data_IF_558068403497
#
_entry.id   IF_558068403497
#
_cell.length_a   1.000
_cell.length_b   1.000
_cell.length_c   1.000
_cell.angle_alpha   90.00
_cell.angle_beta   90.00
_cell.angle_gamma   90.00
#
_symmetry.space_group_name_H-M   'P 1'
#
loop_
_entity.id
_entity.type
_entity.pdbx_description
1 polymer ?
#
# COMPACT_ATOMS: atom_id res chain seq x y z
N UNK A 1 7.39 5.65 -23.08
CA UNK A 1 9.00 5.02 -24.19
C UNK A 1 10.20 5.30 -23.45
N UNK A 2 11.19 4.46 -23.41
CA UNK A 2 12.40 5.01 -23.02
C UNK A 2 13.41 5.51 -24.20
N UNK A 3 14.37 6.46 -24.02
CA UNK A 3 15.38 6.61 -24.97
C UNK A 3 16.50 5.60 -25.02
N UNK A 4 17.59 5.82 -25.64
CA UNK A 4 18.74 5.48 -25.30
C UNK A 4 19.75 5.61 -24.29
N UNK A 5 19.29 6.36 -23.43
CA UNK A 5 20.01 6.82 -22.41
C UNK A 5 19.31 6.46 -21.05
N UNK A 6 18.45 5.71 -20.88
CA UNK A 6 17.39 5.64 -20.46
C UNK A 6 16.77 6.25 -19.88
N UNK A 7 15.87 7.71 -20.38
CA UNK A 7 14.93 8.18 -19.78
C UNK A 7 13.91 7.81 -20.42
N UNK A 8 12.83 7.81 -19.27
CA UNK A 8 11.28 7.69 -19.71
C UNK A 8 10.27 8.95 -20.77
N UNK A 9 10.34 8.83 -20.82
CA UNK A 9 9.23 9.87 -21.90
C UNK A 9 7.67 9.24 -21.70
N UNK A 10 6.88 10.14 -21.32
CA UNK A 10 5.67 9.89 -20.81
C UNK A 10 4.88 10.33 -22.40
N UNK A 11 3.55 9.67 -22.46
CA UNK A 11 2.74 10.23 -24.06
C UNK A 11 1.89 10.86 -23.47
N UNK A 12 1.74 10.75 -22.36
CA UNK A 12 0.23 12.52 -21.78
C UNK A 12 0.96 13.16 -21.40
N UNK A 13 0.59 14.38 -21.51
CA UNK A 13 1.14 16.11 -21.81
C UNK A 13 0.78 16.38 -20.63
N UNK A 14 1.21 15.44 -19.48
CA UNK A 14 1.24 16.10 -17.52
C UNK A 14 2.70 16.40 -17.66
N UNK A 15 2.99 17.61 -18.19
CA UNK A 15 4.52 18.36 -17.83
C UNK A 15 5.40 17.71 -18.55
N UNK A 16 6.53 18.48 -18.97
CA UNK A 16 7.53 18.78 -20.00
C UNK A 16 9.08 18.20 -19.32
N UNK A 17 8.53 17.33 -18.01
CA UNK A 17 9.83 16.74 -16.86
C UNK A 17 10.02 15.29 -17.34
N UNK A 18 11.12 15.00 -17.60
CA UNK A 18 11.87 13.60 -17.96
C UNK A 18 12.06 12.96 -16.77
N UNK A 19 11.15 12.24 -16.41
CA UNK A 19 11.26 11.23 -15.33
C UNK A 19 12.60 10.26 -15.39
N UNK A 20 13.60 10.48 -14.38
CA UNK A 20 14.55 9.96 -14.74
C UNK A 20 14.46 8.69 -13.65
N UNK A 21 14.38 7.36 -14.69
CA UNK A 21 14.94 6.16 -13.48
C UNK A 21 16.12 5.71 -13.86
N UNK A 22 16.48 6.14 -13.00
CA UNK A 22 18.40 5.30 -12.79
C UNK A 22 18.03 3.77 -12.91
N UNK A 23 19.28 3.10 -13.85
CA UNK A 23 18.89 1.47 -14.19
C UNK A 23 19.33 1.24 -13.06
N UNK A 24 18.27 0.20 -13.25
CA UNK A 24 18.51 -0.84 -11.85
C UNK A 24 19.18 -1.94 -12.06
N UNK A 25 20.51 -1.67 -11.52
CA UNK A 25 21.72 -2.79 -11.14
C UNK A 25 20.63 -4.01 -10.33
N UNK A 26 19.79 -4.03 -11.31
CA UNK A 26 18.68 -5.70 -10.81
C UNK A 26 19.41 -7.32 -11.20
N UNK A 27 20.99 -7.25 -10.03
CA UNK A 27 21.23 -8.39 -10.14
C UNK A 27 20.58 -9.95 -9.66
N UNK A 28 19.29 -9.29 -8.46
CA UNK A 28 18.72 -10.12 -7.86
C UNK A 28 17.41 -8.63 -7.49
N UNK A 29 16.13 -9.04 -8.22
CA UNK A 29 14.96 -8.01 -7.92
C UNK A 29 14.58 -8.14 -6.29
N UNK A 30 14.65 -9.25 -5.31
CA UNK A 30 14.39 -9.90 -4.23
C UNK A 30 15.05 -9.24 -3.10
N UNK A 31 16.35 -8.91 -3.93
CA UNK A 31 17.39 -7.96 -2.57
C UNK A 31 17.16 -6.90 -2.59
N UNK A 32 16.46 -6.03 -2.95
CA UNK A 32 15.43 -4.66 -2.95
C UNK A 32 14.43 -4.63 -1.99
N UNK A 33 13.79 -5.77 -1.57
CA UNK A 33 12.84 -6.04 -0.05
C UNK A 33 13.53 -5.42 0.71
N UNK A 34 12.83 -3.81 1.16
CA UNK A 34 13.57 -3.17 2.24
C UNK A 34 13.22 -4.33 3.79
N UNK A 35 12.70 -4.88 3.68
CA UNK A 35 12.17 -5.50 4.79
C UNK A 35 10.89 -5.13 5.55
N UNK A 36 10.59 -3.91 4.94
CA UNK A 36 9.22 -3.36 6.01
C UNK A 36 7.49 -3.83 5.44
N UNK A 37 6.73 -4.24 6.42
CA UNK A 37 5.66 -4.24 5.96
C UNK A 37 4.72 -3.10 6.31
N UNK A 38 3.37 -4.07 5.51
CA UNK A 38 2.24 -2.69 6.13
C UNK A 38 2.07 -3.51 7.66
N UNK A 39 2.16 -2.41 8.27
CA UNK A 39 1.46 -2.65 9.62
C UNK A 39 0.00 -1.85 9.62
N UNK A 40 -0.59 -1.20 8.99
CA UNK A 40 -1.99 -0.14 9.07
C UNK A 40 -3.30 -1.38 8.41
N UNK A 41 -2.69 -2.66 7.69
CA UNK A 41 -4.02 -3.20 7.02
C UNK A 41 -4.97 -3.87 8.03
N UNK A 42 -6.08 -3.30 7.91
CA UNK A 42 -7.33 -3.65 8.51
C UNK A 42 -7.17 -3.31 10.19
N UNK A 43 -6.44 -2.18 10.20
CA UNK A 43 -6.18 -1.74 11.93
C UNK A 43 -7.45 -0.67 12.53
N UNK A 44 -7.83 -0.81 13.66
CA UNK A 44 -9.14 0.23 14.07
C UNK A 44 -8.60 1.81 13.45
N UNK A 45 -8.92 2.50 12.97
CA UNK A 45 -9.04 4.51 12.81
C UNK A 45 -9.97 4.86 13.79
N UNK A 46 -9.74 5.92 14.64
CA UNK A 46 -10.60 7.21 14.99
C UNK A 46 -10.45 8.18 14.47
N UNK A 47 -11.42 8.92 13.89
CA UNK A 47 -11.35 10.40 12.87
C UNK A 47 -11.88 11.45 13.71
N UNK A 48 -11.84 12.80 13.46
CA UNK A 48 -12.69 13.84 14.31
C UNK A 48 -14.19 14.01 13.92
N UNK A 49 -14.24 13.66 12.42
CA UNK A 49 -15.66 13.75 12.14
C UNK A 49 -15.62 12.46 10.81
N UNK A 50 -16.54 12.02 10.26
CA UNK A 50 -17.23 10.82 9.17
C UNK A 50 -18.30 11.62 8.61
N UNK A 51 -17.88 11.81 7.35
CA UNK A 51 -19.38 11.63 6.30
C UNK A 51 -20.15 10.33 6.40
N UNK A 52 -21.28 10.63 6.31
CA UNK A 52 -22.45 9.24 6.38
C UNK A 52 -21.85 7.93 5.99
N UNK A 53 -21.47 8.21 4.93
CA UNK A 53 -21.39 6.84 3.77
C UNK A 53 -19.73 6.84 3.50
N UNK A 54 -18.91 7.67 4.24
CA UNK A 54 -17.26 7.20 3.90
C UNK A 54 -16.65 7.01 5.41
N UNK A 55 -16.63 5.54 5.63
CA UNK A 55 -16.37 5.18 7.08
C UNK A 55 -14.83 5.37 7.10
N UNK A 56 -14.45 5.61 8.06
CA UNK A 56 -13.00 5.80 8.90
C UNK A 56 -12.31 4.40 9.00
N UNK A 57 -12.71 3.55 8.49
CA UNK A 57 -12.05 2.46 8.03
C UNK A 57 -11.89 2.00 6.94
N UNK A 58 -12.04 2.62 5.69
CA UNK A 58 -11.82 2.57 4.69
C UNK A 58 -10.30 3.48 4.41
N UNK A 59 -9.44 3.57 5.62
CA UNK A 59 -8.38 4.41 5.38
C UNK A 59 -6.66 2.83 5.65
N UNK A 60 -7.50 2.08 5.82
CA UNK A 60 -6.64 0.72 6.09
C UNK A 60 -7.20 -0.78 5.72
N UNK A 61 -8.34 -0.35 4.67
CA UNK A 61 -8.92 -1.82 4.02
C UNK A 61 -8.28 -1.88 2.78
N UNK A 62 -7.25 -1.39 2.51
CA UNK A 62 -6.62 -1.20 1.09
C UNK A 62 -7.08 -1.36 -0.29
N UNK A 63 -8.08 -1.00 0.02
CA UNK A 63 -9.26 -0.74 -1.48
C UNK A 63 -9.07 0.69 -2.19
N UNK A 64 -8.65 0.47 -3.22
CA UNK A 64 -8.57 2.16 -4.00
C UNK A 64 -9.94 2.55 -4.40
N UNK A 65 -10.67 1.75 -4.14
CA UNK A 65 -12.38 2.13 -4.49
C UNK A 65 -13.41 2.39 -3.73
N UNK A 66 -12.63 2.40 -2.02
CA UNK A 66 -13.23 3.34 -0.81
C UNK A 66 -12.43 4.57 -0.39
N UNK A 67 -13.04 4.81 0.41
CA UNK A 67 -12.39 6.25 0.96
C UNK A 67 -12.80 6.65 2.22
N UNK A 68 -12.12 7.38 3.38
CA UNK A 68 -12.84 7.78 4.18
C UNK A 68 -12.72 9.53 4.38
N UNK A 69 -13.65 10.08 4.64
CA UNK A 69 -14.04 11.72 4.28
C UNK A 69 -15.04 12.25 5.57
N UNK A 70 -14.15 13.34 5.62
CA UNK A 70 -14.28 13.90 7.17
C UNK A 70 -15.62 14.99 6.44
N UNK A 71 -16.22 15.60 7.83
CA UNK A 71 -17.34 16.23 7.55
C UNK A 71 -17.28 17.53 7.09
N UNK A 72 -15.84 18.11 7.10
CA UNK A 72 -15.65 19.37 6.18
C UNK A 72 -13.74 18.96 5.78
N UNK A 73 -13.61 20.50 5.15
CA UNK A 73 -12.50 20.67 4.88
C UNK A 73 -11.42 21.51 5.71
N UNK A 74 -11.98 22.18 6.70
CA UNK A 74 -11.54 22.68 7.65
C UNK A 74 -10.14 22.08 8.24
N UNK A 75 -9.04 23.03 8.77
CA UNK A 75 -7.86 22.81 9.43
C UNK A 75 -8.32 22.11 10.44
N UNK A 76 -7.66 20.92 10.91
CA UNK A 76 -7.72 20.47 12.42
C UNK A 76 -8.49 19.01 12.32
N UNK A 77 -9.60 18.91 10.73
CA UNK A 77 -10.17 17.43 10.94
C UNK A 77 -8.76 16.89 10.90
N UNK A 78 -9.16 15.26 11.44
CA UNK A 78 -7.67 14.04 11.30
C UNK A 78 -8.41 13.07 11.34
N UNK A 79 -7.35 12.24 11.58
CA UNK A 79 -7.21 10.72 11.38
C UNK A 79 -6.54 10.19 12.13
N UNK A 80 -6.96 8.75 12.94
CA UNK A 80 -5.65 8.42 14.05
C UNK A 80 -5.95 6.94 13.67
N UNK A 81 -4.53 6.14 13.68
CA UNK A 81 -4.58 4.61 13.32
C UNK A 81 -4.09 4.46 14.78
N UNK A 82 -4.43 2.77 15.40
CA UNK A 82 -4.20 2.21 16.54
C UNK A 82 -3.64 0.97 15.60
N UNK A 83 -1.98 0.87 15.50
CA UNK A 83 -1.44 -0.51 14.98
C UNK A 83 -1.63 -1.56 16.51
N UNK A 84 -2.02 -1.48 17.15
CA UNK A 84 -2.40 -3.02 18.11
C UNK A 84 -1.42 -2.90 19.29
N UNK A 85 -0.24 -2.82 18.75
CA UNK A 85 0.88 -2.21 19.63
C UNK A 85 1.93 -1.45 19.32
N UNK A 86 3.35 -1.49 20.10
CA UNK A 86 4.38 -0.41 19.46
C UNK A 86 5.04 -1.05 18.47
N UNK A 87 5.27 -0.77 17.59
CA UNK A 87 6.58 -0.98 15.83
C UNK A 87 7.06 -0.18 15.90
N UNK A 88 8.47 -0.58 14.94
CA UNK A 88 9.02 -0.11 14.45
C UNK A 88 8.73 0.88 13.14
N UNK A 89 8.26 2.05 13.02
CA UNK A 89 7.46 2.62 12.03
C UNK A 89 8.53 3.30 10.76
N UNK A 90 8.49 3.15 9.21
CA UNK A 90 10.08 3.31 8.75
C UNK A 90 8.98 4.57 7.94
N UNK A 91 8.09 4.52 7.54
CA UNK A 91 7.73 5.46 6.24
C UNK A 91 6.43 5.13 6.67
N UNK A 92 5.41 6.15 5.95
CA UNK A 92 4.19 6.62 5.96
C UNK A 92 3.73 7.16 4.21
N UNK A 93 2.43 6.52 3.89
CA UNK A 93 1.86 7.03 3.13
C UNK A 93 0.56 7.51 3.11
N UNK A 94 0.28 8.64 2.60
CA UNK A 94 -1.24 9.54 2.26
C UNK A 94 -1.81 9.49 0.98
N UNK A 95 -2.61 8.68 0.86
CA UNK A 95 -3.29 8.83 -0.46
C UNK A 95 -4.77 9.81 -0.34
N UNK A 96 -4.83 10.84 -0.53
CA UNK A 96 -5.82 12.08 -0.97
C UNK A 96 -6.87 11.29 -1.90
N UNK A 97 -7.77 12.07 -1.62
CA UNK A 97 -9.28 12.10 -3.00
C UNK A 97 -10.15 13.12 -2.80
N UNK A 98 -10.63 13.71 -3.94
CA UNK A 98 -11.24 14.76 -3.93
C UNK A 98 -12.72 14.03 -3.51
N UNK A 99 -12.88 14.73 -2.91
CA UNK A 99 -14.50 14.85 -1.87
C UNK A 99 -15.32 15.97 -1.85
N UNK A 100 -16.35 15.64 -2.69
CA UNK A 100 -17.14 17.24 -3.03
C UNK A 100 -15.88 18.73 -3.35
N UNK A 101 -15.37 18.07 -3.92
CA UNK A 101 -13.99 18.92 -4.72
C UNK A 101 -14.25 19.77 -5.83
N UNK A 102 -14.35 21.41 -5.61
CA UNK A 102 -14.53 22.24 -6.75
C UNK A 102 -13.79 22.50 -7.49
N UNK A 103 -13.40 22.29 -8.76
CA UNK A 103 -12.48 22.24 -9.35
C UNK A 103 -12.40 23.45 -11.00
N UNK A 104 -12.67 24.17 -10.46
CA UNK A 104 -13.72 25.73 -11.23
C UNK A 104 -12.32 26.05 -12.02
N UNK A 105 -11.03 25.88 -11.41
CA UNK A 105 -10.07 27.23 -12.06
C UNK A 105 -8.90 26.80 -11.61
N UNK A 106 -8.01 27.03 -12.68
CA UNK A 106 -6.74 26.33 -12.88
C UNK A 106 -5.60 27.55 -11.98
N UNK A 107 -6.52 28.23 -11.11
CA UNK A 107 -5.59 29.34 -10.13
C UNK A 107 -5.93 28.82 -8.88
N UNK A 108 -6.09 27.71 -8.61
CA UNK A 108 -6.81 27.60 -6.88
C UNK A 108 -5.05 26.84 -6.34
N UNK A 109 -4.84 27.09 -5.27
CA UNK A 109 -3.88 26.27 -4.39
C UNK A 109 -4.10 24.69 -4.44
N UNK A 110 -3.58 23.90 -5.03
CA UNK A 110 -3.76 22.40 -5.24
C UNK A 110 -3.10 21.41 -4.29
N UNK A 111 -2.28 21.94 -3.71
CA UNK A 111 -1.75 21.28 -2.82
C UNK A 111 -2.37 21.03 -1.52
N UNK A 112 -2.14 19.93 -0.83
CA UNK A 112 -2.39 19.38 0.99
C UNK A 112 -1.52 19.73 1.68
N UNK A 113 -1.77 20.34 2.75
CA UNK A 113 -1.03 20.90 4.01
C UNK A 113 -1.47 19.94 5.10
N UNK A 114 -0.54 19.10 5.84
CA UNK A 114 -0.48 18.24 6.62
C UNK A 114 0.47 17.98 7.99
N UNK A 115 0.07 17.58 9.28
CA UNK A 115 0.79 17.07 10.09
C UNK A 115 0.89 15.57 10.38
N UNK A 116 1.78 14.82 10.72
CA UNK A 116 1.41 13.17 10.91
C UNK A 116 2.23 13.52 12.48
N UNK A 117 1.62 13.15 13.46
CA UNK A 117 1.97 12.85 14.70
C UNK A 117 2.11 11.42 15.59
N UNK A 118 3.15 11.41 15.73
CA UNK A 118 2.86 9.40 16.31
C UNK A 118 2.99 9.46 18.34
N UNK A 119 2.57 8.33 18.83
CA UNK A 119 2.74 8.35 19.91
C UNK A 119 2.55 6.82 20.42
N UNK A 120 3.29 5.75 21.42
CA UNK A 120 3.36 4.78 22.06
C UNK A 120 1.87 4.09 22.84
N UNK A 121 1.34 5.72 23.73
CA UNK A 121 0.64 5.52 24.39
C UNK A 121 -0.76 5.67 24.66
N UNK A 122 -0.79 6.89 22.94
CA UNK A 122 -1.84 7.72 22.54
C UNK A 122 -2.36 8.70 23.22
N UNK A 123 -1.31 9.52 24.38
CA UNK A 123 -1.76 10.24 25.49
C UNK A 123 -0.31 11.74 24.80
N UNK A 124 0.65 11.05 24.92
CA UNK A 124 1.91 12.17 24.77
C UNK A 124 2.50 11.74 23.03
N UNK A 125 1.52 12.88 21.92
CA UNK A 125 2.18 12.83 20.57
C UNK A 125 3.40 13.86 20.46
N UNK A 126 4.07 13.24 19.41
CA UNK A 126 5.21 13.96 19.16
C UNK A 126 5.05 14.13 18.04
N UNK A 127 5.42 15.26 16.87
CA UNK A 127 5.23 15.72 15.38
C UNK A 127 6.37 15.25 14.64
N UNK A 128 5.81 14.79 14.03
CA UNK A 128 7.09 13.40 13.59
C UNK A 128 7.44 13.64 11.70
N UNK A 129 6.20 14.39 10.76
CA UNK A 129 6.33 14.99 10.10
C UNK A 129 5.23 16.23 9.66
N UNK A 130 6.26 17.32 9.58
CA UNK A 130 5.30 18.55 8.83
C UNK A 130 5.78 18.83 7.47
N UNK A 131 4.11 19.02 7.17
CA UNK A 131 4.16 19.31 5.38
C UNK A 131 3.06 20.32 5.69
N UNK A 132 3.20 21.59 6.93
CA UNK A 132 1.99 22.82 7.08
C UNK A 132 2.46 23.39 5.82
N UNK A 133 3.45 23.92 5.44
CA UNK A 133 4.05 24.78 4.47
C UNK A 133 4.33 23.98 2.90
N UNK A 134 3.79 23.19 3.17
CA UNK A 134 4.04 22.48 1.27
C UNK A 134 3.05 23.29 0.24
N UNK A 135 4.32 23.59 -0.80
CA UNK A 135 2.72 24.48 -1.63
C UNK A 135 3.04 23.17 -3.23
N UNK A 136 3.53 21.56 -2.38
CA UNK A 136 3.57 21.02 -3.68
C UNK A 136 2.14 20.13 -3.82
N UNK A 137 1.76 19.99 -5.13
CA UNK A 137 0.51 19.12 -5.67
C UNK A 137 1.19 17.57 -5.52
N UNK A 138 0.36 16.61 -4.11
CA UNK A 138 1.20 15.55 -3.94
C UNK A 138 0.02 14.42 -3.57
N UNK A 139 -0.80 14.08 -4.90
CA UNK A 139 -2.05 13.37 -4.07
C UNK A 139 -1.47 11.82 -3.21
N UNK A 140 0.11 11.76 -3.77
CA UNK A 140 0.11 10.15 -2.84
C UNK A 140 1.27 10.61 -2.93
N UNK A 141 1.48 11.08 -0.90
CA UNK A 141 2.75 11.45 -0.56
C UNK A 141 3.42 10.27 0.07
N UNK A 142 4.46 9.65 0.11
CA UNK A 142 5.14 8.18 0.35
C UNK A 142 6.51 9.61 1.63
N UNK A 143 6.45 9.29 2.42
CA UNK A 143 8.04 9.84 3.14
C UNK A 143 7.97 8.32 4.28
N UNK A 144 9.75 8.42 3.84
CA UNK A 144 10.92 7.48 4.69
C UNK A 144 11.07 8.41 5.61
N UNK A 145 10.80 7.72 6.62
CA UNK A 145 11.59 8.36 8.19
C UNK A 145 12.92 8.30 8.35
N UNK A 146 14.03 9.24 8.66
CA UNK A 146 14.99 9.39 8.57
C UNK A 146 15.79 7.97 9.67
N UNK A 147 14.95 8.14 10.94
CA UNK A 147 15.59 7.23 11.73
C UNK A 147 13.63 6.34 11.85
N UNK A 148 14.12 4.86 12.08
CA UNK A 148 13.51 3.91 12.77
C UNK A 148 12.33 5.09 14.02
N UNK A 149 10.97 4.85 14.25
CA UNK A 149 10.47 5.18 14.93
C UNK A 149 9.43 4.32 15.49
N UNK A 150 9.26 4.64 17.22
CA UNK A 150 9.06 3.31 17.78
C UNK A 150 7.30 4.20 18.09
N UNK A 151 6.50 3.62 17.72
CA UNK A 151 5.21 4.11 17.96
C UNK A 151 4.08 3.07 17.68
N UNK A 152 3.22 2.69 18.64
CA UNK A 152 1.52 2.68 18.36
C UNK A 152 0.62 3.05 17.67
N UNK A 153 0.66 4.52 17.73
CA UNK A 153 -0.27 5.49 17.35
C UNK A 153 0.15 6.19 16.15
N UNK A 154 -0.50 6.42 15.15
CA UNK A 154 -0.09 7.41 14.15
C UNK A 154 -1.47 8.34 13.84
N UNK A 155 -1.18 9.80 13.69
CA UNK A 155 -2.17 10.92 13.64
C UNK A 155 -2.04 11.58 12.36
N UNK A 156 -2.33 11.72 11.42
CA UNK A 156 -3.10 12.80 10.22
C UNK A 156 -3.61 13.98 10.62
N UNK A 157 -3.48 15.16 10.66
CA UNK A 157 -3.86 16.20 11.14
C UNK A 157 -4.21 17.12 9.64
N UNK A 158 -5.45 17.54 9.14
CA UNK A 158 -5.15 18.50 7.96
C UNK A 158 -4.91 20.11 8.59
N UNK A 159 -3.84 20.54 7.80
CA UNK A 159 -3.79 21.95 7.94
C UNK A 159 -4.68 23.03 6.74
N UNK A 160 -4.48 22.27 5.39
CA UNK A 160 -4.77 22.67 4.08
C UNK A 160 -5.23 21.77 3.56
N UNK A 161 -6.60 22.11 2.72
CA UNK A 161 -7.10 21.22 1.57
C UNK A 161 -7.64 22.48 0.55
N UNK A 162 -7.50 21.66 -0.63
CA UNK A 162 -7.47 22.71 -2.15
C UNK A 162 -8.84 23.30 -1.93
N UNK A 163 -10.03 22.20 -1.93
CA UNK A 163 -11.45 22.27 -1.88
C UNK A 163 -12.14 21.04 -1.44
N UNK A 164 -13.13 21.20 -1.08
CA UNK A 164 -14.50 20.00 -0.71
C UNK A 164 -14.03 20.11 0.73
N UNK A 165 -14.35 18.24 1.03
CA UNK A 165 -13.76 17.88 1.95
C UNK A 165 -12.84 17.04 2.56
N UNK A 166 -12.10 17.38 3.59
CA UNK A 166 -11.28 16.16 4.15
C UNK A 166 -11.45 15.02 3.86
N UNK A 167 -10.47 14.03 2.76
CA UNK A 167 -10.88 12.67 1.95
C UNK A 167 -9.65 12.01 1.58
N UNK A 168 -9.42 10.45 2.62
CA UNK A 168 -8.27 10.13 1.61
C UNK A 168 -8.67 8.62 1.50
N UNK A 169 -8.34 7.66 0.61
CA UNK A 169 -8.67 6.60 0.34
C UNK A 169 -7.03 5.83 0.54
N UNK A 170 -6.04 6.34 1.99
CA UNK A 170 -5.58 5.09 2.20
C UNK A 170 -4.45 6.23 3.35
N UNK A 171 -4.28 5.43 4.04
CA UNK A 171 -3.36 5.99 5.46
C UNK A 171 -2.78 4.78 5.53
N UNK A 172 -1.41 4.45 4.97
CA UNK A 172 -0.53 3.24 5.33
C UNK A 172 0.60 3.93 6.22
N UNK A 173 0.95 2.80 6.39
CA UNK A 173 1.83 2.62 7.45
C UNK A 173 2.84 1.81 7.46
N UNK A 174 4.69 1.91 7.46
CA UNK A 174 5.24 0.87 6.52
C UNK A 174 6.20 0.97 7.72
N UNK A 175 6.95 -0.73 8.12
CA UNK A 175 7.67 -1.11 9.47
C UNK A 175 8.12 -2.52 9.28
N UNK A 176 7.97 -2.59 10.91
CA UNK A 176 8.36 -3.86 11.16
C UNK A 176 7.80 -4.15 12.93
N UNK A 177 7.04 -5.63 12.83
CA UNK A 177 6.76 -5.45 14.45
C UNK A 177 8.19 -6.48 14.85
N UNK A 178 7.40 -6.96 16.27
CA UNK A 178 8.91 -7.48 16.99
C UNK A 178 8.45 -8.94 17.22
N UNK A 179 7.33 -9.41 16.32
CA UNK A 179 7.39 -10.84 16.67
C UNK A 179 7.71 -11.79 16.00
N UNK A 180 6.94 -13.54 15.76
CA UNK A 180 7.65 -14.04 14.47
C UNK A 180 6.75 -13.71 13.22
N UNK A 181 7.14 -14.10 12.32
CA UNK A 181 7.01 -14.53 10.25
C UNK A 181 6.24 -15.06 10.76
N UNK A 182 5.60 -15.25 9.74
CA UNK A 182 4.78 -16.29 9.24
C UNK A 182 5.52 -17.56 9.11
N UNK A 183 4.85 -18.83 9.25
CA UNK A 183 4.90 -20.14 8.33
C UNK A 183 5.08 -20.24 7.23
N UNK A 184 5.85 -20.93 6.47
CA UNK A 184 5.41 -21.05 4.64
C UNK A 184 4.06 -21.72 4.56
N UNK A 185 3.52 -21.07 3.61
CA UNK A 185 2.21 -21.74 3.43
C UNK A 185 1.96 -23.08 2.76
N UNK A 186 0.48 -23.84 3.52
CA UNK A 186 0.95 -24.88 2.51
C UNK A 186 -0.28 -25.22 1.79
N UNK A 187 -0.11 -26.56 1.26
CA UNK A 187 -1.48 -26.94 0.05
C UNK A 187 -1.69 -26.13 -0.66
N UNK A 188 -0.37 -25.29 -1.47
CA UNK A 188 -1.45 -24.41 -3.07
C UNK A 188 -1.31 -25.24 -3.87
N UNK A 189 -2.52 -24.69 -4.53
CA UNK A 189 -2.98 -25.56 -5.91
C UNK A 189 -3.28 -24.48 -6.76
N UNK A 190 -3.01 -24.99 -8.08
CA UNK A 190 -3.69 -24.50 -9.12
C UNK A 190 -4.57 -25.03 -10.08
N UNK A 191 -5.59 -24.46 -10.49
CA UNK A 191 -6.23 -25.34 -11.35
C UNK A 191 -6.61 -24.17 -12.63
N UNK A 192 -6.24 -25.04 -13.67
CA UNK A 192 -6.64 -23.94 -14.78
C UNK A 192 -8.13 -24.35 -15.19
N UNK A 193 -8.98 -23.05 -15.77
CA UNK A 193 -10.28 -23.38 -16.03
C UNK A 193 -10.33 -24.44 -17.62
N UNK A 194 -11.00 -25.45 -17.72
CA UNK A 194 -11.26 -26.06 -18.48
C UNK A 194 -12.07 -25.86 -20.21
N UNK A 195 -12.56 -24.49 -19.97
CA UNK A 195 -13.06 -23.98 -21.14
C UNK A 195 -12.33 -22.98 -21.77
N UNK A 196 -11.74 -22.18 -20.63
CA UNK A 196 -11.02 -20.95 -21.18
C UNK A 196 -9.66 -21.09 -20.22
N UNK A 197 -8.78 -21.32 -20.67
CA UNK A 197 -7.36 -21.89 -20.00
C UNK A 197 -6.84 -20.50 -19.63
N UNK A 198 -7.01 -19.15 -20.00
CA UNK A 198 -6.64 -17.79 -19.73
C UNK A 198 -6.71 -17.54 -18.13
N UNK A 199 -7.60 -18.37 -17.89
CA UNK A 199 -8.31 -18.99 -16.51
C UNK A 199 -7.68 -20.11 -15.45
N UNK A 200 -6.99 -18.84 -14.33
CA UNK A 200 -7.21 -20.28 -13.19
C UNK A 200 -7.48 -19.92 -11.93
N UNK A 201 -7.50 -20.99 -10.84
CA UNK A 201 -8.14 -20.68 -9.35
C UNK A 201 -6.98 -21.40 -8.89
N UNK A 202 -6.65 -20.25 -7.83
CA UNK A 202 -5.14 -20.45 -6.92
C UNK A 202 -6.03 -20.83 -5.81
N UNK A 203 -5.24 -21.53 -4.78
CA UNK A 203 -5.93 -21.82 -3.43
C UNK A 203 -5.11 -22.69 -2.79
N UNK A 204 -4.75 -22.16 -1.48
CA UNK A 204 -4.19 -22.52 -0.38
C UNK A 204 -4.72 -22.76 1.19
N UNK A 205 -3.81 -23.10 1.94
CA UNK A 205 -4.11 -23.72 3.45
C UNK A 205 -3.93 -22.06 4.12
N UNK A 206 -4.70 -21.41 4.77
CA UNK A 206 -4.38 -19.94 5.74
C UNK A 206 -3.70 -20.45 6.34
N UNK A 207 -2.52 -19.93 6.59
CA UNK A 207 -1.71 -19.29 7.87
C UNK A 207 -2.47 -18.28 9.07
N UNK A 208 -1.74 -19.05 10.18
CA UNK A 208 -3.16 -18.09 11.26
C UNK A 208 -2.41 -16.85 11.46
N UNK A 209 -0.96 -16.53 11.35
CA UNK A 209 -0.31 -15.08 11.82
C UNK A 209 -0.76 -13.99 10.58
N UNK A 210 -1.22 -14.89 9.01
CA UNK A 210 -1.09 -13.96 8.10
C UNK A 210 -2.06 -12.70 7.96
N UNK A 211 -1.88 -11.81 7.33
CA UNK A 211 -2.46 -11.36 7.02
C UNK A 211 -2.85 -10.78 5.62
N UNK A 212 -2.04 -11.26 4.68
CA UNK A 212 -1.84 -11.75 3.27
C UNK A 212 -0.65 -12.73 2.56
N UNK A 213 -0.24 -12.34 1.47
CA UNK A 213 -0.21 -13.42 0.68
C UNK A 213 0.69 -12.76 -0.56
N UNK A 214 1.77 -13.10 -0.91
CA UNK A 214 2.46 -13.04 -2.34
C UNK A 214 2.54 -14.25 -2.79
N UNK A 215 1.42 -14.21 -4.46
CA UNK A 215 1.49 -15.20 -5.47
C UNK A 215 2.26 -14.59 -6.11
N UNK A 216 3.88 -15.57 -6.40
CA UNK A 216 4.90 -15.35 -7.51
C UNK A 216 5.13 -15.99 -8.99
N UNK A 217 4.40 -15.98 -9.58
CA UNK A 217 4.63 -16.72 -11.07
C UNK A 217 4.93 -16.41 -12.32
N UNK A 218 5.57 -17.61 -13.26
CA UNK A 218 6.08 -17.79 -14.17
C UNK A 218 6.48 -18.89 -15.06
N UNK A 219 6.88 -18.81 -16.09
CA UNK A 219 6.72 -19.21 -17.27
C UNK A 219 8.24 -20.84 -17.16
N UNK A 220 8.62 -20.43 -16.27
CA UNK A 220 9.73 -21.57 -15.82
C UNK A 220 10.08 -21.53 -14.97
N UNK A 221 10.23 -22.74 -14.01
CA UNK A 221 11.31 -22.83 -12.63
C UNK A 221 11.94 -21.94 -12.33
N UNK A 222 12.19 -20.73 -10.59
CA UNK A 222 13.02 -20.32 -10.50
C UNK A 222 13.20 -18.82 -11.59
N UNK A 223 12.30 -18.78 -12.23
CA UNK A 223 11.76 -17.58 -13.41
C UNK A 223 10.11 -16.84 -13.23
N UNK A 224 10.08 -16.74 -11.85
CA UNK A 224 8.64 -16.52 -11.29
C UNK A 224 8.69 -14.71 -10.72
N UNK A 225 8.64 -14.48 -12.33
CA UNK A 225 8.99 -12.52 -12.15
C UNK A 225 7.62 -11.87 -11.65
N UNK A 226 6.78 -12.54 -11.62
CA UNK A 226 5.40 -11.53 -11.66
C UNK A 226 5.21 -11.84 -10.71
N UNK A 227 3.99 -10.96 -9.53
CA UNK A 227 3.75 -11.43 -8.00
C UNK A 227 2.57 -10.45 -8.25
N UNK A 228 1.58 -11.69 -7.25
CA UNK A 228 0.22 -10.79 -6.90
C UNK A 228 0.11 -10.83 -5.80
N UNK A 229 -0.42 -9.24 -5.01
CA UNK A 229 -0.56 -9.64 -3.52
C UNK A 229 -1.83 -9.58 -3.16
N UNK A 230 -1.99 -10.96 -2.07
CA UNK A 230 -3.40 -10.78 -1.79
C UNK A 230 -4.03 -10.99 -0.68
N UNK A 231 -5.04 -9.90 -0.02
CA UNK A 231 -5.13 -9.91 1.27
C UNK A 231 -6.36 -10.05 2.06
N UNK A 232 -6.55 -10.92 3.04
CA UNK A 232 -7.65 -11.33 3.62
C UNK A 232 -8.25 -12.60 3.03
N UNK A 233 -7.90 -13.22 2.05
CA UNK A 233 -8.44 -14.07 1.32
C UNK A 233 -7.14 -15.32 1.37
N UNK A 234 -7.79 -16.84 0.57
CA UNK A 234 -6.87 -17.58 0.44
C UNK A 234 -7.25 -18.64 -0.22
N UNK A 235 -7.62 -17.90 -1.52
CA UNK A 235 -8.12 -17.87 -2.96
C UNK A 235 -7.55 -17.28 -4.03
N UNK A 236 -7.43 -17.11 -5.05
CA UNK A 236 -7.33 -16.45 -6.19
C UNK A 236 -7.86 -16.65 -7.88
N UNK A 237 -8.68 -15.80 -8.09
CA UNK A 237 -9.66 -16.13 -9.16
C UNK A 237 -8.47 -15.18 -10.50
N UNK A 238 -7.20 -15.96 -10.95
CA UNK A 238 -6.58 -15.41 -11.76
C UNK A 238 -7.05 -15.73 -13.18
N UNK A 239 -6.96 -14.33 -14.00
CA UNK A 239 -7.71 -14.42 -15.79
C UNK A 239 -6.79 -13.77 -16.73
N UNK A 240 -5.42 -13.79 -16.63
CA UNK A 240 -4.90 -13.56 -17.10
C UNK A 240 -3.23 -14.60 -17.70
N UNK A 241 -3.78 -15.61 -17.63
CA UNK A 241 -2.47 -16.53 -18.15
C UNK A 241 -2.44 -16.68 -19.67
N UNK A 242 -1.87 -17.03 -20.26
CA UNK A 242 -1.40 -17.69 -21.72
C UNK A 242 -2.38 -18.90 -21.76
N UNK A 243 -2.89 -19.34 -22.70
CA UNK A 243 -3.68 -20.46 -22.54
C UNK A 243 -2.64 -21.48 -23.42
N UNK A 244 -2.07 -21.24 -24.06
CA UNK A 244 -1.00 -22.39 -24.52
C UNK A 244 -0.08 -22.75 -23.72
N UNK A 245 0.55 -21.65 -22.32
CA UNK A 245 1.85 -21.90 -22.00
C UNK A 245 1.13 -22.41 -20.24
N UNK A 246 2.28 -22.95 -20.11
CA UNK A 246 2.24 -23.70 -18.63
C UNK A 246 3.04 -23.04 -17.80
N UNK A 247 2.34 -22.45 -16.97
CA UNK A 247 3.08 -21.50 -15.53
C UNK A 247 3.37 -22.32 -14.15
N UNK A 248 4.34 -21.89 -13.52
CA UNK A 248 4.80 -22.17 -12.16
C UNK A 248 4.35 -21.62 -11.09
N UNK A 249 4.25 -21.55 -10.31
CA UNK A 249 3.91 -20.64 -8.87
C UNK A 249 4.01 -21.28 -7.79
N UNK A 250 4.57 -19.85 -7.17
CA UNK A 250 5.47 -20.57 -5.21
C UNK A 250 4.09 -19.02 -4.87
N UNK A 251 4.26 -19.49 -3.08
CA UNK A 251 3.78 -18.39 -2.73
C UNK A 251 4.23 -17.93 -1.07
N UNK A 252 4.51 -17.06 -0.85
CA UNK A 252 4.75 -16.67 0.96
C UNK A 252 3.56 -16.36 1.61
N UNK A 253 3.26 -16.27 3.07
CA UNK A 253 2.57 -15.43 3.50
C UNK A 253 3.18 -14.09 4.36
N UNK A 254 2.29 -13.05 4.25
CA UNK A 254 2.80 -11.54 5.14
C UNK A 254 2.20 -11.59 6.76
N UNK A 255 2.81 -11.02 7.19
CA UNK A 255 2.29 -10.36 8.73
C UNK A 255 3.14 -9.23 9.03
N UNK A 256 2.67 -8.20 10.13
CA UNK A 256 4.02 -7.43 10.51
C UNK A 256 5.16 -7.11 10.60
N UNK A 257 5.71 -8.57 10.92
CA UNK A 257 7.03 -8.98 11.05
C UNK A 257 7.85 -9.23 9.92
N UNK A 258 7.23 -9.63 8.95
CA UNK A 258 8.32 -9.84 7.85
C UNK A 258 7.40 -11.12 7.15
N UNK A 259 7.85 -11.95 6.03
CA UNK A 259 7.63 -12.66 5.13
C UNK A 259 8.20 -14.34 5.11
N UNK A 260 7.62 -15.53 5.03
CA UNK A 260 7.47 -16.39 5.62
C UNK A 260 8.32 -17.41 4.24
N UNK A 261 8.88 -18.10 4.30
CA UNK A 261 9.66 -18.97 3.43
C UNK A 261 8.87 -19.42 2.17
N UNK A 262 9.09 -18.95 0.93
CA UNK A 262 8.22 -19.58 -0.22
C UNK A 262 8.38 -21.06 -0.11
N UNK A 263 6.76 -21.44 -0.10
CA UNK A 263 6.16 -22.85 -0.35
C UNK A 263 7.48 -23.52 -1.85
N UNK A 264 6.75 -24.74 -1.50
CA UNK A 264 7.20 -25.69 -2.66
C UNK A 264 6.86 -25.23 -4.51
N UNK A 265 7.12 -24.77 -5.11
CA UNK A 265 6.92 -24.71 -6.88
C UNK A 265 5.87 -25.50 -6.69
N UNK A 266 4.72 -24.92 -7.75
CA UNK A 266 3.83 -25.70 -8.22
C UNK A 266 3.58 -25.43 -9.99
N UNK A 267 3.77 -26.45 -10.62
CA UNK A 267 3.34 -26.51 -12.05
C UNK A 267 1.51 -26.92 -12.57
N UNK A 268 1.25 -25.97 -13.33
CA UNK A 268 -0.30 -25.66 -13.69
C UNK A 268 -0.09 -26.60 -15.24
#
# INVERSE_FOLDING_TARGET
AFDKDGVMYSSTAFGDYPNWAEPMDVKNPAERFTGWMLLSYGKPVEVSSTDSIHAASNLTDESMRTYWAARSGNPGEWAGIDLGSTKNVRAVQLNFYDHKAVQYNRAMDIYHQYRIFASEDGKEWTLVIDKSDSDKDCPHDYIELNEPLRARYLKYENVHMPTGNVALSGFRVFGNGDGDVPQAVKGLTVKRDRKDRRNALISWQPEASAYGYNIYYGTAEGKMYNAITVLGQTEYDFRGLDADTDYYFTIEALNENGRSPLCKTTKN
#
